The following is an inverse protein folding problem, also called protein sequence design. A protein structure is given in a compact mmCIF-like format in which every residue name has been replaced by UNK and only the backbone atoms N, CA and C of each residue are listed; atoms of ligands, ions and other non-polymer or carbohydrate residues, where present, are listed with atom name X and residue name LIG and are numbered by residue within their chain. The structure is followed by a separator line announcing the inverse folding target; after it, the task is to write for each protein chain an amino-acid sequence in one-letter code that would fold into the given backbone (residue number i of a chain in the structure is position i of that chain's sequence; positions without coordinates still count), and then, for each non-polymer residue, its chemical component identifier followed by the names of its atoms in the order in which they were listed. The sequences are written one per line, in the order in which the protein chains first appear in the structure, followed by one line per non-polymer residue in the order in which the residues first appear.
data_IF_791383017736
#
_entry.id   IF_791383017736
#
_cell.length_a   1.000
_cell.length_b   1.000
_cell.length_c   1.000
_cell.angle_alpha   90.00
_cell.angle_beta   90.00
_cell.angle_gamma   90.00
#
_symmetry.space_group_name_H-M   'P 1'
#
loop_
_entity.id
_entity.type
_entity.pdbx_description
1 polymer ?
#
# COMPACT_ATOMS: atom_id res chain seq x y z
N UNK A 1 2.05 11.01 -15.41
CA UNK A 1 2.06 9.73 -16.09
C UNK A 1 2.86 8.93 -14.81
N UNK A 2 2.98 7.40 -14.29
CA UNK A 2 3.00 6.56 -13.19
C UNK A 2 3.29 5.39 -13.54
N UNK A 3 4.23 4.28 -12.83
CA UNK A 3 5.08 3.11 -13.16
C UNK A 3 4.20 2.25 -12.37
N UNK A 4 3.96 1.25 -12.47
CA UNK A 4 4.14 -0.27 -11.43
C UNK A 4 4.67 -0.92 -12.00
N UNK A 5 6.00 -0.89 -10.75
CA UNK A 5 6.80 -1.47 -10.88
C UNK A 5 7.75 -3.04 -10.33
N UNK A 6 7.67 -3.81 -10.86
CA UNK A 6 8.00 -5.04 -10.48
C UNK A 6 9.35 -5.04 -10.02
N UNK A 7 10.58 -4.53 -9.91
CA UNK A 7 11.94 -4.96 -9.41
C UNK A 7 12.01 -3.56 -8.81
N UNK A 8 12.82 -3.78 -7.85
CA UNK A 8 13.21 -2.96 -6.85
C UNK A 8 14.35 -1.78 -7.59
N UNK A 9 15.15 -1.77 -8.17
CA UNK A 9 15.87 -0.98 -9.15
C UNK A 9 14.60 0.00 -9.77
N UNK A 10 13.67 -0.65 -10.79
CA UNK A 10 12.59 0.06 -10.99
C UNK A 10 11.57 0.78 -10.39
N UNK A 11 11.62 0.43 -9.07
CA UNK A 11 10.95 1.20 -8.38
C UNK A 11 11.81 2.19 -7.65
N UNK A 12 12.95 2.00 -7.16
CA UNK A 12 13.86 3.32 -6.87
C UNK A 12 13.93 4.48 -7.74
N UNK A 13 14.43 3.87 -8.96
CA UNK A 13 14.60 5.08 -10.31
C UNK A 13 13.64 5.75 -10.67
N UNK A 14 12.55 4.92 -10.46
CA UNK A 14 10.98 5.56 -11.02
C UNK A 14 10.21 7.07 -10.34
N UNK A 15 11.36 6.76 -9.18
CA UNK A 15 10.74 7.74 -8.08
C UNK A 15 10.96 9.02 -8.41
N UNK A 16 12.12 9.23 -9.02
CA UNK A 16 12.87 10.57 -9.64
C UNK A 16 12.11 11.03 -11.18
N UNK A 17 11.39 10.03 -12.09
CA UNK A 17 11.07 10.07 -13.64
C UNK A 17 9.40 10.52 -13.30
N UNK A 18 8.83 9.65 -12.56
CA UNK A 18 7.16 9.61 -12.86
C UNK A 18 6.49 10.58 -11.61
N UNK A 19 5.64 11.03 -11.65
CA UNK A 19 4.54 11.56 -10.73
C UNK A 19 3.64 10.62 -9.83
N UNK A 20 3.69 9.44 -10.14
CA UNK A 20 3.09 7.90 -8.63
C UNK A 20 3.56 6.75 -9.84
N UNK A 21 4.23 6.55 -8.48
CA UNK A 21 4.52 4.84 -8.52
C UNK A 21 3.68 4.27 -7.52
N UNK A 22 3.30 3.01 -8.46
CA UNK A 22 2.64 1.35 -7.56
C UNK A 22 3.56 0.61 -7.23
N UNK A 23 3.86 0.59 -5.87
CA UNK A 23 4.57 -0.09 -5.43
C UNK A 23 4.11 -1.52 -4.47
N UNK A 24 4.80 -1.97 -3.80
CA UNK A 24 4.52 -3.56 -3.01
C UNK A 24 5.14 -3.25 -1.83
N UNK A 25 3.90 -3.30 -0.84
CA UNK A 25 4.65 -2.74 0.79
C UNK A 25 3.58 -3.82 1.70
N UNK A 26 4.13 -4.46 2.63
CA UNK A 26 3.28 -5.36 3.91
C UNK A 26 4.23 -5.96 4.75
N UNK A 27 3.09 -6.36 5.75
CA UNK A 27 4.30 -7.06 6.68
C UNK A 27 5.15 -7.53 6.51
N UNK A 28 4.83 -8.59 5.51
CA UNK A 28 5.24 -9.89 4.81
C UNK A 28 6.74 -9.48 3.88
N UNK A 29 5.86 -8.00 2.99
CA UNK A 29 7.14 -7.72 2.50
C UNK A 29 7.36 -6.57 2.23
N UNK A 30 8.75 -5.96 1.91
CA UNK A 30 9.66 -4.86 2.68
C UNK A 30 10.49 -3.95 1.65
N UNK A 31 10.44 -4.93 0.49
CA UNK A 31 12.03 -4.57 0.01
C UNK A 31 12.02 -3.78 -0.87
N UNK A 32 10.88 -3.09 -1.29
CA UNK A 32 10.52 -1.71 -1.63
C UNK A 32 10.56 -0.05 -0.85
N UNK A 33 10.55 -0.77 0.58
CA UNK A 33 10.24 0.58 1.11
C UNK A 33 11.62 1.52 1.08
N UNK A 34 12.05 1.31 0.78
CA UNK A 34 13.29 2.36 0.27
C UNK A 34 13.01 3.71 -1.00
N UNK A 35 12.30 2.65 -1.66
CA UNK A 35 11.69 3.34 -2.60
C UNK A 35 10.27 4.34 -2.13
N UNK A 36 9.39 3.98 -1.43
CA UNK A 36 8.03 4.65 -0.55
C UNK A 36 9.32 6.07 0.21
N UNK A 37 10.45 6.11 0.74
CA UNK A 37 11.20 6.84 1.23
C UNK A 37 11.39 7.48 0.01
N UNK A 38 12.15 7.27 -1.07
CA UNK A 38 12.74 8.20 -1.96
C UNK A 38 11.50 8.80 -2.92
N UNK A 39 10.50 8.17 -2.86
CA UNK A 39 9.32 8.71 -3.55
C UNK A 39 9.02 10.35 -2.64
N UNK A 40 8.77 9.88 -1.41
CA UNK A 40 8.57 11.34 -0.78
C UNK A 40 9.49 12.61 -0.69
N UNK A 41 10.69 12.28 -0.62
CA UNK A 41 11.80 13.14 -1.07
C UNK A 41 11.85 13.27 -2.31
N UNK A 42 11.36 13.66 -3.58
CA UNK A 42 10.61 13.67 -4.70
C UNK A 42 9.54 14.09 -4.95
N UNK A 43 8.62 14.02 -4.22
CA UNK A 43 7.32 14.82 -4.00
C UNK A 43 6.55 13.63 -4.92
N UNK A 44 7.23 12.40 -5.40
CA UNK A 44 6.16 11.47 -6.11
C UNK A 44 5.68 10.46 -5.44
N UNK A 45 4.21 10.71 -5.52
CA UNK A 45 2.92 9.88 -5.38
C UNK A 45 3.35 8.39 -5.20
N UNK A 46 2.41 7.80 -4.16
CA UNK A 46 2.45 6.24 -3.96
C UNK A 46 1.58 5.74 -3.94
N UNK A 47 1.39 4.99 -4.59
CA UNK A 47 0.08 3.50 -4.37
C UNK A 47 0.74 2.05 -4.28
N UNK A 48 -0.39 1.51 -2.90
CA UNK A 48 0.01 0.39 -3.27
C UNK A 48 -0.66 -0.79 -3.45
N UNK A 49 0.30 -1.91 -3.93
CA UNK A 49 -0.45 -2.64 -4.65
C UNK A 49 -0.09 -4.03 -3.73
N UNK A 50 -1.62 -5.27 -3.68
CA UNK A 50 -0.85 -6.53 -3.32
C UNK A 50 -0.84 -6.44 -1.62
N UNK A 51 -1.35 -5.27 -0.71
CA UNK A 51 -1.17 -5.22 0.68
C UNK A 51 -1.67 -6.52 1.19
N UNK A 52 -2.84 -7.38 0.77
CA UNK A 52 -2.61 -8.56 1.88
C UNK A 52 -2.96 -9.78 0.76
N UNK A 53 -1.43 -9.53 0.01
CA UNK A 53 -0.79 -10.63 0.02
C UNK A 53 -1.54 -11.64 -1.02
N UNK A 54 -2.42 -11.18 -2.08
CA UNK A 54 -3.54 -11.85 -3.08
C UNK A 54 -4.59 -12.06 -2.03
N UNK A 55 -4.79 -11.55 -0.66
CA UNK A 55 -6.17 -11.91 0.02
C UNK A 55 -5.62 -13.24 1.07
N UNK A 56 -4.35 -14.18 0.98
CA UNK A 56 -3.80 -15.01 1.76
C UNK A 56 -3.77 -14.54 3.33
N UNK A 57 -3.40 -13.00 3.05
CA UNK A 57 -2.61 -12.36 4.57
C UNK A 57 -4.27 -12.32 5.73
N UNK A 58 -5.34 -12.15 4.74
CA UNK A 58 -6.68 -11.84 5.46
C UNK A 58 -7.84 -12.97 5.17
N UNK A 59 -7.49 -13.76 4.41
CA UNK A 59 -8.35 -15.52 4.27
C UNK A 59 -9.39 -16.06 6.09
N UNK A 60 -7.98 -15.91 6.76
CA UNK A 60 -8.28 -16.70 8.29
C UNK A 60 -8.85 -15.52 9.51
N UNK A 61 -8.37 -14.48 8.59
CA UNK A 61 -8.54 -13.35 10.38
C UNK A 61 -8.78 -11.89 9.42
N UNK A 62 -9.93 -11.56 9.64
CA UNK A 62 -10.02 -10.26 9.23
C UNK A 62 -9.60 -9.26 10.02
N UNK A 63 -8.70 -9.30 11.30
CA UNK A 63 -8.83 -8.41 12.27
C UNK A 63 -7.03 -8.25 11.20
N UNK A 64 -6.67 -8.96 10.58
CA UNK A 64 -5.50 -8.96 9.72
C UNK A 64 -5.50 -7.61 9.04
N UNK A 65 -6.66 -7.05 8.48
CA UNK A 65 -6.96 -6.12 7.58
C UNK A 65 -6.33 -4.80 8.16
N UNK A 66 -6.95 -4.76 9.25
CA UNK A 66 -6.94 -3.73 10.37
C UNK A 66 -5.39 -3.30 10.74
N UNK A 67 -4.35 -4.12 10.87
CA UNK A 67 -2.92 -4.30 11.35
C UNK A 67 -2.30 -4.05 10.24
N UNK A 68 -2.64 -4.62 9.02
CA UNK A 68 -2.14 -4.35 7.85
C UNK A 68 -2.17 -3.01 7.19
N UNK A 69 -3.52 -2.44 7.46
CA UNK A 69 -3.66 -1.00 6.88
C UNK A 69 -3.12 0.08 8.01
N UNK A 70 -3.40 -0.07 9.84
CA UNK A 70 -2.23 0.64 10.67
C UNK A 70 -0.87 0.57 10.28
N UNK A 71 -0.12 -0.54 9.70
CA UNK A 71 1.45 -0.77 9.14
C UNK A 71 1.39 0.07 8.06
N UNK A 72 0.48 -0.12 6.97
CA UNK A 72 1.34 0.72 5.54
C UNK A 72 0.70 2.05 5.48
N UNK A 73 0.01 2.39 5.86
CA UNK A 73 -0.42 4.02 6.78
C UNK A 73 0.52 4.52 7.54
N UNK A 74 0.83 4.05 8.23
CA UNK A 74 2.33 4.51 9.19
C UNK A 74 3.44 5.20 8.45
N UNK A 75 3.61 4.64 7.56
CA UNK A 75 4.75 5.11 6.64
C UNK A 75 3.78 6.77 5.68
N UNK A 76 4.73 7.61 6.05
CA UNK A 76 4.03 9.00 5.58
C UNK A 76 4.48 9.13 4.07
N UNK A 77 5.08 8.22 3.61
CA UNK A 77 5.26 8.92 2.03
C UNK A 77 3.84 7.47 1.20
N UNK A 78 3.05 7.12 1.68
CA UNK A 78 2.57 6.15 1.35
C UNK A 78 0.92 7.38 0.73
N UNK A 79 0.63 7.16 -0.27
CA UNK A 79 -0.80 7.74 -0.35
C UNK A 79 -1.78 7.18 -0.54
N UNK A 80 -1.85 5.94 -1.11
CA UNK A 80 -3.31 5.28 -0.96
C UNK A 80 -2.87 3.56 -1.08
N UNK A 81 -3.83 2.98 -1.22
CA UNK A 81 -3.75 1.39 -1.52
C UNK A 81 -4.51 1.15 -2.47
N UNK A 82 -4.44 -0.08 -3.44
CA UNK A 82 -5.01 -0.68 -4.08
C UNK A 82 -5.61 -1.76 -3.84
N UNK A 83 -6.79 -1.88 -3.37
CA UNK A 83 -7.04 -3.55 -2.86
C UNK A 83 -8.56 -4.01 -3.44
N UNK A 84 -7.95 -5.54 -4.24
CA UNK A 84 -8.77 -6.01 -5.45
C UNK A 84 -10.42 -7.04 -4.48
N UNK A 85 -11.22 -6.73 -4.84
CA UNK A 85 -12.07 -7.75 -4.14
C UNK A 85 -13.77 -7.43 -5.02
N UNK A 86 -14.38 -8.58 -5.58
CA UNK A 86 -15.73 -8.56 -6.16
C UNK A 86 -16.88 -8.49 -5.01
N UNK A 87 -17.00 -9.47 -3.77
CA UNK A 87 -17.36 -8.59 -2.57
C UNK A 87 -16.98 -7.95 -2.31
N UNK A 88 -18.68 -6.79 -2.29
CA UNK A 88 -19.38 -5.92 -1.66
C UNK A 88 -19.15 -6.02 -0.11
N UNK A 89 -19.38 -7.08 0.34
CA UNK A 89 -19.10 -6.57 1.88
C UNK A 89 -18.22 -6.59 2.50
N UNK A 90 -17.14 -7.44 1.94
CA UNK A 90 -15.67 -7.26 1.72
C UNK A 90 -14.74 -5.83 1.75
N UNK A 91 -15.43 -5.11 0.44
CA UNK A 91 -15.63 -3.83 0.03
C UNK A 91 -16.19 -2.89 1.26
N UNK A 92 -16.80 -2.72 2.00
CA UNK A 92 -17.59 -2.34 2.82
C UNK A 92 -16.50 -1.89 4.28
N UNK A 93 -16.54 -3.67 4.80
CA UNK A 93 -15.38 -3.92 6.02
C UNK A 93 -14.03 -3.84 5.57
N UNK A 94 -13.46 -3.24 4.61
CA UNK A 94 -12.46 -2.67 4.13
C UNK A 94 -12.09 -1.32 4.60
N UNK A 95 -13.28 -0.88 3.56
CA UNK A 95 -13.43 0.52 4.24
C UNK A 95 -13.66 0.96 5.78
N UNK A 96 -14.62 0.59 5.89
CA UNK A 96 -14.71 0.95 7.55
C UNK A 96 -13.36 0.66 8.67
N UNK A 97 -12.75 -0.44 7.93
CA UNK A 97 -11.58 -0.55 9.16
C UNK A 97 -10.10 0.56 8.70
N UNK A 98 -10.50 1.10 7.56
CA UNK A 98 -9.43 1.79 7.14
C UNK A 98 -9.62 3.24 7.90
N UNK A 99 -11.17 3.29 7.85
CA UNK A 99 -11.63 4.75 8.27
C UNK A 99 -11.58 5.09 9.80
N UNK A 100 -11.59 3.85 10.58
CA UNK A 100 -11.58 3.85 12.17
C UNK A 100 -9.14 3.76 12.20
N UNK A 101 -8.48 3.03 11.49
CA UNK A 101 -7.24 3.37 11.23
C UNK A 101 -6.75 5.20 11.55
N UNK A 102 -7.57 5.89 10.09
CA UNK A 102 -7.14 7.04 9.87
C UNK A 102 -7.71 7.97 10.71
N UNK A 103 -8.96 7.81 11.57
CA UNK A 103 -9.43 8.58 12.64
C UNK A 103 -8.92 8.46 14.21
N UNK A 104 -7.90 7.89 14.06
CA UNK A 104 -6.73 7.31 15.36
C UNK A 104 -5.00 8.45 15.01
N UNK A 105 -5.16 9.23 13.89
CA UNK A 105 -4.19 9.78 13.40
C UNK A 105 -4.42 11.07 13.79
#
# INVERSE_FOLDING_TARGET
VGLSAKTVAAAEVGTEIFDVMMLSYSPAYRTEENAITRAKQNNCGVLLKKIFNSGHAVHDNADNATKTFEFIFANPGVHGAIVGTINPDHLRANVEKLTQVLSKK
#
